data_IF_454525935220
#
_entry.id   IF_454525935220
#
_cell.length_a   1.000
_cell.length_b   1.000
_cell.length_c   1.000
_cell.angle_alpha   90.00
_cell.angle_beta   90.00
_cell.angle_gamma   90.00
#
_symmetry.space_group_name_H-M   'P 1'
#
loop_
_entity.id
_entity.type
_entity.pdbx_description
1 polymer ?
#
# COMPACT_ATOMS: atom_id res chain seq x y z
N UNK A 1 18.74 -4.17 -1.08
CA UNK A 1 17.21 -4.36 -0.14
C UNK A 1 16.99 -3.25 -0.31
N UNK A 2 16.14 -2.53 -0.92
CA UNK A 2 15.16 -1.69 -0.86
C UNK A 2 13.68 -1.94 -0.99
N UNK A 3 13.57 -2.17 0.91
CA UNK A 3 12.11 -1.84 0.99
C UNK A 3 11.60 -1.07 0.84
N UNK A 4 10.50 -1.61 -0.10
CA UNK A 4 9.01 -0.74 -0.50
C UNK A 4 9.15 0.76 0.26
N UNK A 5 9.13 1.42 0.64
CA UNK A 5 8.71 2.99 1.35
C UNK A 5 7.11 2.80 1.88
N UNK A 6 6.73 2.38 2.25
CA UNK A 6 5.36 3.34 2.53
C UNK A 6 5.33 4.54 3.27
N UNK A 7 4.69 5.67 2.99
CA UNK A 7 4.73 6.71 3.94
C UNK A 7 3.38 6.78 4.74
N UNK A 8 3.32 6.84 5.88
CA UNK A 8 2.05 6.83 6.51
C UNK A 8 1.97 8.46 6.92
N UNK A 9 0.75 8.80 7.23
CA UNK A 9 0.74 9.95 7.96
C UNK A 9 0.42 10.10 8.95
N UNK A 10 1.70 10.47 9.93
CA UNK A 10 1.66 10.02 11.66
C UNK A 10 0.34 11.29 12.18
N UNK A 11 -0.57 11.87 12.04
CA UNK A 11 -1.36 12.74 12.71
C UNK A 11 -1.88 12.10 13.69
N UNK A 12 -2.01 11.61 14.62
CA UNK A 12 -2.51 11.12 15.60
C UNK A 12 -3.49 9.92 15.47
N UNK A 13 -3.25 8.95 16.76
CA UNK A 13 -3.65 7.01 16.97
C UNK A 13 -3.12 6.74 15.54
N UNK A 14 -2.53 5.51 16.54
CA UNK A 14 -1.96 4.31 15.90
C UNK A 14 -2.69 3.89 13.95
N UNK A 15 -1.80 3.50 13.13
CA UNK A 15 -1.39 3.05 12.00
C UNK A 15 -2.45 4.18 10.97
N UNK A 16 -1.56 4.92 10.92
CA UNK A 16 -1.59 6.15 9.87
C UNK A 16 -1.77 5.74 8.35
N UNK A 17 -3.33 6.72 7.61
CA UNK A 17 -3.41 5.72 7.24
C UNK A 17 -2.02 6.16 5.56
N UNK A 18 -1.56 5.28 4.56
CA UNK A 18 -1.08 5.22 3.40
C UNK A 18 -1.19 6.55 2.92
N UNK A 19 -0.18 7.06 2.55
CA UNK A 19 -0.36 8.86 1.40
C UNK A 19 0.47 8.86 0.32
N UNK A 20 1.36 7.94 0.27
CA UNK A 20 2.75 7.63 -0.69
C UNK A 20 3.18 6.62 -0.48
N UNK A 21 3.69 5.86 -1.36
CA UNK A 21 4.84 4.19 -1.33
C UNK A 21 5.40 4.45 -2.88
N UNK A 22 6.66 3.69 -1.87
CA UNK A 22 7.54 3.63 -3.18
C UNK A 22 7.43 2.41 -4.32
N UNK A 23 7.22 2.46 -5.80
CA UNK A 23 7.25 1.50 -6.39
C UNK A 23 8.36 1.56 -7.52
N UNK A 24 9.14 0.45 -7.92
CA UNK A 24 9.94 0.28 -8.79
C UNK A 24 10.84 1.59 -8.84
N UNK A 25 11.31 2.11 -7.35
CA UNK A 25 12.11 3.24 -7.22
C UNK A 25 11.26 4.80 -7.49
N UNK A 26 10.15 4.97 -8.35
CA UNK A 26 9.32 5.51 -8.63
C UNK A 26 8.78 5.95 -7.01
N UNK A 27 8.62 7.46 -6.56
CA UNK A 27 7.59 7.46 -5.47
C UNK A 27 5.75 7.76 -6.39
N UNK A 28 4.84 7.12 -5.63
CA UNK A 28 3.71 7.17 -6.46
C UNK A 28 2.60 7.91 -5.34
N UNK A 29 2.09 8.61 -5.29
CA UNK A 29 0.99 9.04 -3.97
C UNK A 29 -0.43 8.50 -4.21
N UNK A 30 -1.03 7.77 -2.85
CA UNK A 30 -2.21 7.43 -2.60
C UNK A 30 -3.36 8.26 -3.26
N UNK A 31 -3.93 8.04 -4.34
CA UNK A 31 -5.33 9.17 -4.73
C UNK A 31 -6.63 9.04 -3.72
N UNK A 32 -6.70 7.51 -3.79
CA UNK A 32 -7.45 7.24 -2.70
C UNK A 32 -7.43 5.69 -2.08
N UNK A 33 -7.96 5.61 -0.66
CA UNK A 33 -7.85 4.36 -0.39
C UNK A 33 -9.01 3.46 -0.77
N UNK A 34 -8.96 2.38 -1.37
CA UNK A 34 -10.52 1.61 -2.23
C UNK A 34 -10.63 0.33 -0.89
N UNK A 35 -9.84 -0.07 -0.46
CA UNK A 35 -10.26 -1.00 0.93
C UNK A 35 -9.56 -0.50 1.67
N UNK A 36 -9.36 -1.14 3.23
CA UNK A 36 -8.87 -1.28 4.54
C UNK A 36 -8.62 -1.96 5.07
N UNK A 37 -7.81 -3.82 5.47
CA UNK A 37 -8.03 -4.56 6.07
C UNK A 37 -6.80 -5.12 6.95
N UNK A 38 -7.06 -5.08 8.38
CA UNK A 38 -6.34 -5.67 9.17
C UNK A 38 -6.69 -6.91 9.90
N UNK A 39 -5.79 -7.85 9.55
CA UNK A 39 -5.21 -8.90 10.24
C UNK A 39 -4.47 -9.37 11.32
N UNK A 40 -4.78 -10.43 12.20
CA UNK A 40 -3.30 -10.84 12.91
C UNK A 40 -2.11 -11.28 12.28
N UNK A 41 -1.87 -10.99 11.45
CA UNK A 41 -0.86 -11.27 10.17
C UNK A 41 -0.47 -10.11 9.94
N UNK A 42 -1.11 -9.20 9.98
CA UNK A 42 -0.53 -8.10 9.19
C UNK A 42 -1.63 -6.52 8.39
N UNK A 43 -1.73 -5.80 8.30
CA UNK A 43 -2.07 -4.95 7.62
C UNK A 43 -2.08 -4.92 5.97
N UNK A 44 -3.13 -4.76 5.10
CA UNK A 44 -3.64 -5.02 3.84
C UNK A 44 -4.11 -3.69 3.67
N UNK A 45 -3.54 -2.83 2.39
CA UNK A 45 -4.78 -1.37 2.01
C UNK A 45 -4.73 -1.74 0.53
N UNK A 46 -5.47 -1.22 -0.42
CA UNK A 46 -5.93 -1.18 -1.49
C UNK A 46 -6.34 -0.16 -1.82
N UNK A 47 -4.84 0.81 -2.19
CA UNK A 47 -4.93 2.23 -2.91
C UNK A 47 -5.06 2.29 -4.55
N UNK A 48 -5.58 3.38 -4.59
CA UNK A 48 -6.01 3.89 -6.02
C UNK A 48 -4.71 4.65 -6.59
N UNK A 49 -4.05 4.70 -7.36
CA UNK A 49 -3.24 6.03 -7.95
C UNK A 49 -3.46 6.33 -9.76
N UNK A 50 -3.85 7.30 -9.36
CA UNK A 50 -4.37 8.13 -11.05
C UNK A 50 -3.24 7.88 -12.18
N UNK A 51 -1.79 7.26 -12.07
CA UNK A 51 -1.39 7.20 -12.98
C UNK A 51 -1.29 6.49 -13.28
N UNK A 52 -1.02 4.92 -12.77
CA UNK A 52 -0.34 3.65 -12.57
C UNK A 52 -2.33 3.01 -12.49
N UNK A 53 -3.39 3.24 -11.78
CA UNK A 53 -4.31 1.96 -11.46
C UNK A 53 -4.24 1.87 -9.96
N UNK A 54 -4.53 0.52 -9.40
CA UNK A 54 -4.79 0.28 -8.15
C UNK A 54 -3.73 -0.93 -7.72
N UNK A 55 -3.22 -0.19 -6.71
CA UNK A 55 -2.30 -1.03 -6.01
C UNK A 55 -2.57 -1.64 -4.56
N UNK A 56 -1.91 -2.80 -4.37
CA UNK A 56 -2.29 -3.51 -2.79
C UNK A 56 -1.14 -3.60 -1.96
N UNK A 57 -1.29 -3.14 -1.03
CA UNK A 57 0.27 -2.48 -0.09
C UNK A 57 -0.36 -3.40 0.95
N UNK A 58 0.69 -4.48 1.37
CA UNK A 58 0.38 -5.35 2.09
C UNK A 58 1.76 -4.87 3.68
N UNK A 59 1.50 -5.34 4.70
CA UNK A 59 2.53 -5.05 5.65
C UNK A 59 2.48 -6.04 6.59
N UNK A 60 3.50 -7.45 6.49
CA UNK A 60 3.74 -7.91 6.87
C UNK A 60 4.10 -8.20 8.58
N UNK A 61 3.88 -8.04 9.72
CA UNK A 61 4.39 -7.87 11.08
C UNK A 61 5.58 -8.98 11.37
N UNK A 62 5.54 -9.80 10.78
CA UNK A 62 6.19 -10.93 11.01
C UNK A 62 7.80 -10.71 10.78
N UNK A 63 7.83 -10.40 9.26
CA UNK A 63 9.13 -9.74 8.84
C UNK A 63 9.19 -8.07 8.68
N UNK A 64 8.37 -7.71 9.43
CA UNK A 64 8.35 -5.79 9.78
C UNK A 64 8.83 -5.28 8.09
N UNK A 65 7.91 -5.71 6.85
CA UNK A 65 8.36 -5.59 5.98
C UNK A 65 7.02 -4.97 4.87
N UNK A 66 7.09 -4.44 4.01
CA UNK A 66 5.71 -3.82 3.35
C UNK A 66 5.96 -4.16 1.86
N UNK A 67 5.07 -5.14 1.50
CA UNK A 67 5.17 -5.22 -0.09
C UNK A 67 3.75 -3.99 -0.51
N UNK A 68 4.63 -4.31 -1.85
CA UNK A 68 3.34 -3.36 -2.49
C UNK A 68 3.48 -4.26 -4.21
N UNK A 69 1.97 -4.66 -4.61
CA UNK A 69 1.86 -5.06 -5.06
C UNK A 69 1.11 -4.55 -6.27
N UNK A 70 1.17 -4.09 -7.43
CA UNK A 70 0.46 -3.39 -8.89
C UNK A 70 -0.86 -4.92 -8.92
N UNK A 71 -2.13 -4.45 -8.78
CA UNK A 71 -3.54 -4.65 -9.68
C UNK A 71 -3.40 -4.56 -10.51
N UNK A 72 -2.96 -5.71 -11.41
CA UNK A 72 -4.11 -5.65 -12.60
C UNK A 72 -5.23 -5.77 -12.78
N UNK A 73 -5.94 -5.58 -12.68
CA UNK A 73 -7.62 -5.61 -12.90
C UNK A 73 -7.68 -7.20 -13.87
N UNK A 74 -7.62 -8.18 -14.02
CA UNK A 74 -8.00 -9.42 -14.47
C UNK A 74 -9.23 -9.11 -14.82
N UNK A 75 -9.44 -8.53 -15.91
CA UNK A 75 -10.72 -9.04 -16.90
C UNK A 75 -10.48 -10.29 -17.04
N UNK A 76 -11.39 -10.81 -16.13
CA UNK A 76 -11.28 -12.47 -16.46
C UNK A 76 -12.41 -12.50 -17.48
N UNK A 77 -11.82 -12.68 -18.68
CA UNK A 77 -12.30 -13.13 -20.30
C UNK A 77 -13.34 -14.51 -19.49
#
# INVERSE_FOLDING_TARGET
MMSDRVICRSDHAYIGYPVAFYWQGKRLEVARICSENHSPAGYSFQVHNDELGYFELEYDIHADQWSVQQLYSKERA
#
